data_IF_535662055779
#
_entry.id   IF_535662055779
#
_cell.length_a   1.000
_cell.length_b   1.000
_cell.length_c   1.000
_cell.angle_alpha   90.00
_cell.angle_beta   90.00
_cell.angle_gamma   90.00
#
_symmetry.space_group_name_H-M   'P 1'
#
loop_
_entity.id
_entity.type
_entity.pdbx_description
1 polymer ?
#
# COMPACT_ATOMS: atom_id res chain seq x y z
N UNK A 1 22.85 2.59 -32.23
CA UNK A 1 21.70 1.63 -32.80
C UNK A 1 21.95 0.37 -32.00
N UNK A 2 22.06 -0.03 -30.84
CA UNK A 2 22.11 -1.15 -30.39
C UNK A 2 20.68 -1.81 -29.77
N UNK A 3 20.40 -2.86 -29.83
CA UNK A 3 18.79 -3.16 -29.50
C UNK A 3 18.68 -3.67 -28.42
N UNK A 4 18.26 -3.33 -27.09
CA UNK A 4 18.15 -4.01 -26.09
C UNK A 4 16.88 -5.03 -26.43
N UNK A 5 16.85 -5.67 -26.70
CA UNK A 5 15.61 -6.68 -27.16
C UNK A 5 15.96 -8.31 -27.34
N UNK A 6 17.03 -8.80 -25.91
CA UNK A 6 17.32 -10.04 -25.54
C UNK A 6 18.45 -10.48 -24.28
N UNK A 7 17.71 -9.80 -23.19
CA UNK A 7 18.26 -10.67 -21.98
C UNK A 7 17.27 -10.68 -21.33
N UNK A 8 16.56 -11.89 -21.60
CA UNK A 8 15.90 -12.89 -20.31
C UNK A 8 17.03 -13.32 -19.23
N UNK A 9 17.61 -12.30 -18.19
CA UNK A 9 18.45 -12.35 -16.93
C UNK A 9 17.58 -12.97 -16.05
N UNK A 10 17.63 -13.88 -15.15
CA UNK A 10 17.21 -14.21 -14.13
C UNK A 10 18.38 -13.13 -13.35
N UNK A 11 17.12 -12.09 -12.56
CA UNK A 11 17.28 -11.06 -11.47
C UNK A 11 17.99 -12.36 -10.31
N UNK A 12 19.48 -12.06 -10.07
CA UNK A 12 19.86 -13.16 -9.25
C UNK A 12 19.38 -12.80 -7.97
N UNK A 13 18.99 -11.53 -7.37
CA UNK A 13 18.49 -10.88 -5.93
C UNK A 13 16.66 -11.56 -5.82
N UNK A 14 16.25 -11.65 -7.38
CA UNK A 14 15.00 -12.35 -6.56
C UNK A 14 15.01 -13.68 -6.59
N UNK A 15 16.11 -14.40 -7.07
CA UNK A 15 16.28 -16.22 -7.00
C UNK A 15 16.57 -16.31 -5.64
N UNK A 16 17.94 -15.75 -5.01
CA UNK A 16 18.05 -15.67 -3.87
C UNK A 16 16.89 -15.74 -2.47
N UNK A 17 16.08 -14.50 -2.97
CA UNK A 17 15.09 -14.25 -1.75
C UNK A 17 13.77 -15.27 -2.32
N UNK A 18 13.93 -16.05 -3.09
CA UNK A 18 12.70 -17.07 -3.71
C UNK A 18 13.99 -18.40 -2.68
N UNK A 19 14.59 -18.76 -2.87
CA UNK A 19 15.33 -19.87 -2.39
C UNK A 19 15.58 -19.37 -0.99
N UNK A 20 15.55 -18.24 -0.60
CA UNK A 20 15.69 -17.97 1.16
C UNK A 20 13.84 -18.16 1.57
N UNK A 21 13.10 -17.84 1.12
CA UNK A 21 12.21 -17.98 0.99
C UNK A 21 11.53 -19.71 1.21
N UNK A 22 11.89 -20.40 0.44
CA UNK A 22 11.88 -21.90 0.45
C UNK A 22 12.28 -22.80 1.74
N UNK A 23 13.74 -22.27 2.00
CA UNK A 23 14.09 -22.67 2.86
C UNK A 23 13.49 -22.21 4.60
N UNK A 24 13.11 -21.49 4.73
CA UNK A 24 12.64 -20.44 5.19
C UNK A 24 10.96 -21.18 5.68
N UNK A 25 10.13 -21.75 4.77
CA UNK A 25 8.67 -22.09 4.59
C UNK A 25 9.18 -23.62 5.33
N UNK A 26 10.26 -24.28 4.88
CA UNK A 26 10.37 -25.55 5.36
C UNK A 26 11.41 -25.70 7.07
N UNK A 27 11.70 -24.62 7.41
CA UNK A 27 12.78 -25.00 8.37
C UNK A 27 12.02 -23.68 9.53
N UNK A 28 11.48 -22.60 9.62
CA UNK A 28 10.46 -21.61 10.26
C UNK A 28 9.32 -21.98 10.65
N UNK A 29 8.28 -22.17 11.82
CA UNK A 29 9.31 -21.65 13.04
C UNK A 29 10.06 -22.37 13.54
N UNK A 30 10.21 -23.60 13.51
CA UNK A 30 10.81 -24.80 14.29
C UNK A 30 12.31 -24.82 14.22
N UNK A 31 12.66 -25.24 13.09
CA UNK A 31 14.16 -25.48 13.01
C UNK A 31 14.52 -24.34 13.00
N UNK A 32 14.12 -23.31 12.22
CA UNK A 32 14.83 -21.49 12.52
C UNK A 32 13.98 -20.35 12.75
N UNK A 33 13.91 -20.62 14.52
CA UNK A 33 13.18 -19.37 14.90
C UNK A 33 13.64 -18.63 14.89
N UNK A 34 14.85 -17.68 14.39
CA UNK A 34 15.11 -16.46 14.58
C UNK A 34 15.47 -16.15 13.02
N UNK A 35 14.76 -16.95 12.30
CA UNK A 35 15.09 -15.89 10.82
C UNK A 35 14.72 -14.72 10.67
N UNK A 36 13.51 -14.24 11.15
CA UNK A 36 13.76 -12.62 10.75
C UNK A 36 13.94 -11.95 11.78
N UNK A 37 14.60 -12.00 12.72
CA UNK A 37 15.88 -12.10 13.85
C UNK A 37 17.27 -11.76 13.12
N UNK A 38 17.28 -12.78 12.63
CA UNK A 38 18.51 -12.87 11.82
C UNK A 38 18.82 -11.85 10.47
N UNK A 39 17.54 -11.78 9.55
CA UNK A 39 17.70 -11.19 8.28
C UNK A 39 17.52 -9.45 8.96
N UNK A 40 16.80 -9.18 9.77
CA UNK A 40 16.85 -8.03 10.96
C UNK A 40 18.20 -6.97 10.90
N UNK A 41 18.94 -8.23 11.33
CA UNK A 41 20.48 -8.28 12.15
C UNK A 41 21.07 -7.67 10.39
N UNK A 42 21.36 -8.03 9.69
CA UNK A 42 21.73 -8.22 8.46
C UNK A 42 21.38 -6.74 7.56
N UNK A 43 19.91 -6.24 7.66
CA UNK A 43 19.40 -5.14 7.71
C UNK A 43 20.50 -3.81 8.28
N UNK A 44 20.57 -4.46 9.78
CA UNK A 44 20.75 -3.16 10.80
C UNK A 44 22.36 -3.06 10.60
N UNK A 45 23.07 -4.14 10.43
CA UNK A 45 24.37 -4.51 10.40
C UNK A 45 25.04 -3.77 9.05
N UNK A 46 24.28 -3.45 8.19
CA UNK A 46 25.10 -2.44 6.52
C UNK A 46 24.66 -1.22 6.50
N UNK A 47 23.29 -1.77 6.77
CA UNK A 47 22.56 -0.12 6.27
C UNK A 47 22.54 0.14 5.17
N UNK A 48 22.39 -0.31 4.05
CA UNK A 48 23.23 -0.20 2.60
C UNK A 48 21.88 -0.62 2.09
N UNK A 49 21.73 0.19 0.93
CA UNK A 49 20.46 0.03 0.00
C UNK A 49 20.03 -1.01 -0.82
N UNK A 50 21.02 -1.97 -0.64
CA UNK A 50 21.33 -3.51 -1.36
C UNK A 50 20.58 -4.32 -0.49
N UNK A 51 21.34 -4.29 1.19
CA UNK A 51 20.25 -4.34 2.17
C UNK A 51 19.00 -4.60 2.40
N UNK A 52 18.47 -3.43 2.23
CA UNK A 52 17.19 -2.82 2.40
C UNK A 52 16.44 -3.56 0.95
N UNK A 53 16.59 -3.66 -0.16
CA UNK A 53 16.02 -4.09 -1.04
C UNK A 53 15.89 -5.48 -0.79
N UNK A 54 17.44 -6.12 -0.49
CA UNK A 54 16.96 -8.12 -0.22
C UNK A 54 16.27 -7.78 1.01
N UNK A 55 16.33 -7.70 2.27
CA UNK A 55 14.90 -7.28 3.60
C UNK A 55 13.85 -7.74 2.74
N UNK A 56 13.32 -6.30 2.20
CA UNK A 56 12.19 -5.89 1.21
C UNK A 56 11.28 -7.27 0.01
N UNK A 57 12.85 -7.52 -0.64
CA UNK A 57 12.04 -8.37 -1.38
C UNK A 57 11.78 -9.98 -1.03
N UNK A 58 12.57 -10.54 -0.06
CA UNK A 58 12.43 -11.44 0.83
C UNK A 58 10.70 -11.45 1.95
N UNK A 59 10.54 -10.29 2.09
CA UNK A 59 9.56 -10.46 2.77
C UNK A 59 8.49 -10.11 1.59
N UNK A 60 8.70 -9.59 0.49
CA UNK A 60 7.69 -9.20 -0.19
C UNK A 60 7.21 -10.80 -1.19
N UNK A 61 8.10 -11.47 -1.33
CA UNK A 61 8.47 -13.23 -1.71
C UNK A 61 7.69 -14.15 -0.90
N UNK A 62 8.19 -13.63 0.38
CA UNK A 62 7.17 -14.81 1.46
C UNK A 62 5.68 -14.28 1.69
N UNK A 63 5.43 -13.24 1.42
CA UNK A 63 3.96 -12.82 1.26
C UNK A 63 3.05 -13.36 0.15
N UNK A 64 4.27 -13.11 -1.20
CA UNK A 64 3.29 -13.68 -2.03
C UNK A 64 3.53 -15.22 -2.39
N UNK A 65 4.60 -16.11 -1.43
CA UNK A 65 4.57 -17.56 -1.28
C UNK A 65 3.43 -17.97 0.10
N UNK A 66 2.90 -17.32 0.82
CA UNK A 66 2.51 -17.60 1.61
C UNK A 66 0.85 -17.07 2.24
N UNK A 67 0.83 -16.15 0.66
CA UNK A 67 -0.82 -15.16 1.39
C UNK A 67 -1.34 -15.17 -0.39
N UNK A 68 -0.54 -14.66 -1.12
CA UNK A 68 -0.73 -14.66 -2.48
C UNK A 68 -1.07 -15.44 -3.64
N UNK A 69 -0.30 -17.10 -3.33
CA UNK A 69 -0.05 -17.89 -4.17
C UNK A 69 -1.01 -18.82 -4.23
N UNK A 70 -2.43 -18.79 -4.54
CA UNK A 70 -3.24 -19.87 -4.32
C UNK A 70 -3.65 -20.62 -4.95
N UNK A 71 -2.92 -20.59 -6.41
CA UNK A 71 -3.10 -21.50 -7.63
C UNK A 71 -2.33 -22.67 -7.72
N UNK A 72 -1.89 -22.91 -6.69
CA UNK A 72 -0.65 -24.18 -6.68
C UNK A 72 -0.42 -25.06 -4.98
N UNK A 73 -1.24 -25.06 -4.28
CA UNK A 73 -1.60 -25.17 -2.90
C UNK A 73 -2.08 -26.60 -2.93
N UNK A 74 -1.11 -27.57 -2.14
CA UNK A 74 -1.65 -29.37 -1.47
C UNK A 74 -1.66 -27.93 0.14
N UNK A 75 -2.94 -29.46 0.48
CA UNK A 75 -3.42 -29.24 2.34
C UNK A 75 -2.49 -29.08 2.47
N UNK A 76 -1.02 -29.45 3.14
CA UNK A 76 -0.09 -29.53 3.57
C UNK A 76 0.29 -28.26 3.41
N UNK A 77 0.56 -27.57 2.48
CA UNK A 77 1.16 -25.82 1.86
C UNK A 77 0.18 -25.66 2.73
N UNK A 78 -0.93 -24.96 2.76
CA UNK A 78 -1.84 -24.56 3.53
C UNK A 78 -1.94 -24.58 4.80
N UNK A 79 -1.62 -25.78 5.22
CA UNK A 79 -1.21 -25.79 7.02
C UNK A 79 -0.40 -25.22 7.32
N UNK A 80 0.79 -25.36 6.67
CA UNK A 80 1.84 -24.82 6.22
C UNK A 80 2.15 -23.36 7.20
N UNK A 81 1.14 -23.00 5.59
CA UNK A 81 1.23 -21.58 5.70
C UNK A 81 0.63 -20.77 7.16
N UNK A 82 -0.76 -21.55 7.49
CA UNK A 82 -1.05 -20.74 8.61
C UNK A 82 0.06 -21.30 9.61
N UNK A 83 0.56 -21.90 10.03
CA UNK A 83 1.56 -21.98 10.99
C UNK A 83 2.69 -21.08 10.99
N UNK A 84 3.04 -20.57 9.60
CA UNK A 84 4.00 -19.46 9.45
C UNK A 84 3.49 -18.53 10.07
N UNK A 85 2.13 -17.93 9.26
CA UNK A 85 1.46 -16.81 9.65
C UNK A 85 0.95 -16.57 10.82
N UNK A 86 1.05 -17.36 11.48
CA UNK A 86 0.68 -17.92 13.39
C UNK A 86 1.64 -17.24 14.05
N UNK A 87 2.61 -17.91 13.93
CA UNK A 87 4.25 -17.63 14.47
C UNK A 87 4.89 -16.17 14.66
N UNK A 88 4.31 -15.88 12.90
CA UNK A 88 4.93 -14.93 12.81
C UNK A 88 4.18 -13.82 13.86
N UNK A 89 2.55 -13.61 13.91
CA UNK A 89 2.04 -12.65 14.33
C UNK A 89 2.11 -12.74 15.66
N UNK A 90 2.94 -13.59 16.33
CA UNK A 90 2.79 -14.00 17.73
C UNK A 90 4.28 -13.67 17.80
N UNK A 91 5.08 -13.43 17.12
CA UNK A 91 6.56 -13.29 17.48
C UNK A 91 7.55 -11.83 16.78
N UNK A 92 7.12 -11.70 15.13
CA UNK A 92 7.64 -11.08 14.61
C UNK A 92 7.14 -10.08 13.63
N UNK A 93 6.17 -9.86 13.54
CA UNK A 93 5.35 -8.89 13.27
C UNK A 93 5.47 -7.58 13.95
N UNK A 94 5.09 -7.49 15.19
CA UNK A 94 5.85 -6.07 15.92
C UNK A 94 7.11 -5.33 15.54
N UNK A 95 8.11 -6.78 15.02
CA UNK A 95 9.42 -6.42 14.62
C UNK A 95 9.30 -5.81 13.42
N UNK A 96 9.18 -6.70 12.52
CA UNK A 96 8.96 -6.01 11.40
C UNK A 96 8.27 -4.98 11.22
N UNK A 97 6.92 -4.12 11.84
CA UNK A 97 6.78 -3.00 11.72
C UNK A 97 7.23 -2.04 12.25
N UNK A 98 8.24 -2.29 13.44
CA UNK A 98 9.13 -1.20 13.64
C UNK A 98 10.38 -0.70 13.23
N UNK A 99 10.47 -2.11 12.22
CA UNK A 99 11.61 -2.01 10.99
C UNK A 99 10.96 -0.98 9.80
N UNK A 100 9.75 -1.25 9.40
CA UNK A 100 9.45 -0.41 8.63
C UNK A 100 9.04 1.05 9.06
N UNK A 101 8.49 1.28 9.99
CA UNK A 101 8.77 2.92 10.99
C UNK A 101 9.34 3.77 10.47
N UNK A 102 10.88 2.72 11.36
CA UNK A 102 12.37 3.36 11.51
C UNK A 102 12.85 3.28 10.20
N UNK A 103 12.79 2.58 9.08
CA UNK A 103 13.19 2.95 7.48
C UNK A 103 12.73 3.89 7.06
N UNK A 104 11.08 3.98 6.90
CA UNK A 104 10.35 4.85 6.12
C UNK A 104 11.07 6.03 7.13
N UNK A 105 10.77 6.60 8.19
CA UNK A 105 11.75 7.90 8.94
C UNK A 105 12.86 8.21 8.53
N UNK A 106 13.59 6.99 8.18
CA UNK A 106 15.16 7.55 7.97
C UNK A 106 15.41 7.72 6.46
N UNK A 107 14.49 7.26 5.66
CA UNK A 107 14.15 7.62 4.24
C UNK A 107 13.66 8.66 3.33
N UNK A 108 12.70 9.33 4.22
CA UNK A 108 12.23 9.78 3.92
C UNK A 108 12.01 10.85 2.24
N UNK A 109 13.69 10.92 2.35
CA UNK A 109 14.33 11.76 1.19
C UNK A 109 14.69 10.75 -0.06
N UNK A 110 14.48 9.29 -0.02
CA UNK A 110 14.61 8.37 -1.00
C UNK A 110 13.75 7.77 -1.47
N UNK A 111 13.34 8.22 -2.90
CA UNK A 111 11.43 7.74 -2.91
C UNK A 111 11.63 6.57 -3.58
N UNK A 112 12.50 5.50 -4.01
CA UNK A 112 12.89 4.34 -4.41
C UNK A 112 13.00 3.40 -2.97
N UNK A 113 13.70 3.49 -1.92
CA UNK A 113 13.91 2.98 -0.95
C UNK A 113 12.28 3.00 -0.42
N UNK A 114 11.50 4.21 -0.12
CA UNK A 114 10.55 4.38 0.57
C UNK A 114 9.16 3.71 -0.29
N UNK A 115 9.11 3.66 -1.78
CA UNK A 115 8.42 3.07 -2.29
C UNK A 115 8.37 1.79 -2.06
N UNK A 116 9.77 0.74 -2.22
CA UNK A 116 9.78 -0.43 -1.78
C UNK A 116 9.47 -0.90 -1.09
N UNK A 117 9.81 -0.01 0.55
CA UNK A 117 8.96 -0.83 1.94
C UNK A 117 7.33 -0.35 1.97
N UNK A 118 6.77 0.66 1.42
CA UNK A 118 5.12 0.73 1.22
C UNK A 118 4.89 -0.25 0.57
N UNK A 119 5.36 -0.54 -0.40
CA UNK A 119 4.69 -1.58 -1.15
C UNK A 119 4.20 -2.86 -0.58
N UNK A 120 5.62 -3.48 0.25
CA UNK A 120 5.95 -4.39 1.11
C UNK A 120 5.12 -4.18 1.74
N UNK A 121 4.46 -3.20 2.75
CA UNK A 121 3.29 -2.95 3.76
C UNK A 121 2.55 -3.40 3.25
N UNK A 122 2.00 -2.54 1.77
CA UNK A 122 0.32 -2.68 1.39
C UNK A 122 0.10 -4.12 1.29
N UNK A 123 0.98 -4.97 0.83
CA UNK A 123 0.65 -6.56 0.86
C UNK A 123 0.16 -7.49 1.79
N UNK A 124 1.25 -6.76 3.37
CA UNK A 124 0.95 -7.61 4.76
C UNK A 124 0.09 -6.73 5.21
N UNK A 125 -0.49 -5.49 5.05
CA UNK A 125 -1.51 -4.98 5.89
C UNK A 125 -2.94 -5.75 5.73
N UNK A 126 -3.62 -7.07 4.65
CA UNK A 126 -4.42 -7.28 4.56
C UNK A 126 -5.20 -8.39 5.57
N UNK A 127 -3.44 -8.78 6.41
CA UNK A 127 -3.47 -9.95 7.29
C UNK A 127 -3.54 -9.89 8.20
N UNK A 128 -2.85 -8.94 8.31
CA UNK A 128 -2.16 -8.12 9.95
C UNK A 128 -3.45 -8.00 10.89
N UNK A 129 -2.92 -7.87 11.95
CA UNK A 129 -3.77 -7.27 13.49
C UNK A 129 -3.91 -5.66 12.80
N UNK A 130 -4.96 -5.21 12.88
CA UNK A 130 -5.11 -3.65 12.90
C UNK A 130 -4.59 -2.92 13.54
N UNK A 131 -4.28 -3.25 14.69
CA UNK A 131 -4.11 -2.53 16.10
C UNK A 131 -2.21 -2.49 16.02
N UNK A 132 -1.58 -2.77 15.14
CA UNK A 132 -0.43 -2.50 14.98
C UNK A 132 -0.33 -1.69 13.60
N UNK A 133 -1.31 -1.50 13.23
CA UNK A 133 -1.17 -0.15 11.82
C UNK A 133 -1.89 1.19 11.96
N UNK A 134 -3.11 0.84 13.16
CA UNK A 134 -4.21 1.74 13.19
C UNK A 134 -3.89 2.25 13.91
N UNK A 135 -2.33 2.69 14.22
CA UNK A 135 -1.73 3.49 15.64
C UNK A 135 -1.70 5.28 14.84
N UNK A 136 -1.48 5.96 15.72
CA UNK A 136 -1.57 7.50 15.57
C UNK A 136 0.33 7.97 14.66
N UNK A 137 1.08 7.42 16.20
CA UNK A 137 2.40 6.83 14.65
C UNK A 137 2.55 6.65 13.32
N UNK A 138 2.18 5.28 13.25
CA UNK A 138 2.10 4.93 12.04
C UNK A 138 1.13 5.78 11.02
N UNK A 139 0.28 6.38 11.72
CA UNK A 139 -0.87 7.16 10.51
C UNK A 139 0.00 8.35 10.14
N UNK A 140 0.45 8.83 10.99
CA UNK A 140 0.57 10.04 10.89
C UNK A 140 2.09 10.19 9.97
N UNK A 141 2.46 9.07 9.71
CA UNK A 141 4.07 8.65 8.81
C UNK A 141 3.52 8.59 7.37
N UNK A 142 2.15 7.87 7.60
CA UNK A 142 1.69 7.84 6.07
C UNK A 142 0.88 8.95 5.60
N UNK A 143 0.59 10.26 6.76
CA UNK A 143 -0.51 10.93 5.82
C UNK A 143 1.11 11.92 5.74
N UNK A 144 2.13 11.86 6.02
CA UNK A 144 3.14 12.67 5.86
C UNK A 144 3.96 12.69 4.24
N UNK A 145 3.39 10.91 3.71
CA UNK A 145 3.91 10.48 3.02
C UNK A 145 2.99 11.25 1.51
N UNK A 146 2.21 11.39 1.99
CA UNK A 146 0.47 11.66 1.12
C UNK A 146 0.81 13.28 0.97
N UNK A 147 1.22 14.07 2.23
CA UNK A 147 1.08 15.47 2.07
C UNK A 147 2.36 15.97 1.25
N UNK A 148 3.72 15.07 0.77
CA UNK A 148 4.66 15.89 0.16
C UNK A 148 4.96 15.49 -1.15
N UNK A 149 3.97 17.09 -2.21
CA UNK A 149 4.31 16.14 -3.44
C UNK A 149 5.63 15.87 -4.34
N UNK A 150 6.73 15.85 -2.96
CA UNK A 150 8.13 15.41 -3.61
C UNK A 150 8.40 13.84 -3.75
N UNK A 151 7.75 13.37 -2.89
CA UNK A 151 7.28 12.19 -2.31
C UNK A 151 6.57 11.09 -3.17
N UNK A 152 5.82 12.06 -3.81
CA UNK A 152 4.55 11.05 -4.84
C UNK A 152 5.69 10.87 -6.07
N UNK A 153 5.90 9.42 -6.36
CA UNK A 153 6.66 8.84 -7.27
C UNK A 153 6.77 9.43 -8.71
N UNK A 154 7.24 10.79 -9.28
CA UNK A 154 7.36 10.43 -10.72
C UNK A 154 8.06 9.57 -11.64
N UNK A 155 7.40 8.39 -11.21
CA UNK A 155 8.42 7.52 -12.13
C UNK A 155 7.30 6.43 -13.18
N UNK A 156 6.55 7.17 -14.05
CA UNK A 156 5.63 6.56 -15.26
C UNK A 156 5.90 7.57 -16.49
N UNK A 157 6.87 7.17 -16.72
CA UNK A 157 6.95 8.05 -18.12
C UNK A 157 7.71 7.23 -19.26
N UNK A 158 8.53 5.60 -19.33
CA UNK A 158 9.03 4.94 -20.00
C UNK A 158 8.87 3.72 -19.44
N UNK A 159 8.51 2.26 -20.11
CA UNK A 159 8.29 1.40 -20.51
C UNK A 159 7.09 0.44 -19.74
N UNK A 160 6.84 0.03 -20.72
CA UNK A 160 5.41 -1.14 -20.65
C UNK A 160 4.19 -0.59 -20.00
N UNK A 161 3.74 -0.19 -21.61
CA UNK A 161 2.33 -0.50 -21.92
C UNK A 161 2.23 -2.48 -22.01
N UNK A 162 0.90 -2.26 -21.53
CA UNK A 162 0.35 -3.90 -21.90
C UNK A 162 0.81 -4.94 -21.15
N UNK A 163 0.47 -5.15 -19.93
CA UNK A 163 -0.45 -6.42 -19.32
C UNK A 163 -1.33 -6.20 -17.93
N UNK A 164 -2.20 -5.57 -17.77
CA UNK A 164 -3.24 -6.07 -16.39
C UNK A 164 -3.33 -5.04 -15.44
N UNK A 165 -4.20 -3.91 -15.24
CA UNK A 165 -4.75 -3.33 -14.34
C UNK A 165 -3.45 -2.63 -13.17
N UNK A 166 -2.89 -1.58 -13.82
CA UNK A 166 -4.00 0.25 -14.11
C UNK A 166 -4.05 0.38 -13.02
N UNK A 167 -3.01 0.72 -12.06
CA UNK A 167 -2.86 1.98 -10.95
C UNK A 167 -1.68 2.31 -10.56
N UNK A 168 -1.63 3.77 -10.75
CA UNK A 168 -0.79 4.67 -11.03
C UNK A 168 -0.38 4.93 -9.37
N UNK A 169 -0.21 4.19 -8.37
CA UNK A 169 -0.33 3.71 -6.86
C UNK A 169 0.50 5.19 -6.50
N UNK A 170 0.17 6.14 -5.74
CA UNK A 170 1.20 6.45 -4.34
C UNK A 170 1.22 5.68 -3.18
N UNK A 171 2.18 4.58 -2.94
CA UNK A 171 2.01 3.42 -2.48
C UNK A 171 2.12 3.46 -0.78
N UNK A 172 1.66 4.86 0.05
CA UNK A 172 1.01 5.25 1.09
C UNK A 172 -0.35 5.33 0.75
N UNK A 173 -1.11 5.63 0.36
CA UNK A 173 -2.27 5.68 -0.15
C UNK A 173 -3.18 4.62 -0.44
N UNK A 174 -2.54 3.42 -1.37
CA UNK A 174 -3.14 1.93 -1.31
C UNK A 174 -2.50 1.86 0.55
N UNK A 175 -1.22 1.53 1.65
CA UNK A 175 -1.61 1.47 2.90
C UNK A 175 -2.89 1.57 3.19
N UNK A 176 -3.27 2.84 3.24
CA UNK A 176 -4.49 3.69 3.69
C UNK A 176 -5.62 3.14 3.65
N UNK A 177 -5.74 3.04 1.90
CA UNK A 177 -7.04 2.41 1.45
C UNK A 177 -7.31 1.04 2.34
N UNK A 178 -6.51 0.23 2.44
CA UNK A 178 -6.06 -1.30 2.78
C UNK A 178 -6.80 -1.23 4.14
N UNK A 179 -6.40 0.29 4.92
CA UNK A 179 -6.18 0.23 6.68
C UNK A 179 -7.67 0.57 6.73
N UNK A 180 -8.24 1.18 5.98
CA UNK A 180 -9.44 1.51 6.07
C UNK A 180 -10.70 0.66 5.64
N UNK A 181 -10.15 0.22 4.67
CA UNK A 181 -10.81 -1.26 3.74
C UNK A 181 -11.46 -2.03 5.34
N UNK A 182 -10.48 -2.55 6.12
CA UNK A 182 -10.28 -3.83 6.93
C UNK A 182 -11.63 -3.37 7.92
N UNK A 183 -11.83 -3.94 8.57
CA UNK A 183 -13.39 -4.46 9.62
C UNK A 183 -12.54 -4.06 10.85
N UNK A 184 -13.22 -3.01 11.61
CA UNK A 184 -12.43 -2.45 12.58
C UNK A 184 -13.70 -1.86 14.03
N UNK A 185 -13.39 -1.80 15.12
CA UNK A 185 -14.18 -0.98 15.71
C UNK A 185 -14.25 0.91 15.35
N UNK A 186 -15.82 0.75 15.49
CA UNK A 186 -16.22 2.10 15.07
C UNK A 186 -16.09 3.23 15.48
N UNK A 187 -15.76 3.80 17.21
CA UNK A 187 -14.73 4.49 17.68
C UNK A 187 -13.48 4.87 17.25
N UNK A 188 -12.68 3.63 16.91
CA UNK A 188 -11.40 3.69 16.43
C UNK A 188 -11.45 3.86 15.10
N UNK A 189 -12.31 3.55 14.17
CA UNK A 189 -12.23 3.55 12.75
C UNK A 189 -12.47 5.62 12.94
N UNK A 190 -13.30 6.07 13.21
CA UNK A 190 -13.73 7.82 13.31
C UNK A 190 -12.47 8.66 13.97
N UNK A 191 -12.02 8.01 14.58
CA UNK A 191 -10.99 8.82 15.41
C UNK A 191 -9.68 9.33 14.13
N UNK A 192 -9.60 8.08 13.45
CA UNK A 192 -8.67 7.99 12.67
C UNK A 192 -9.18 8.86 11.20
N UNK A 193 -10.25 8.42 10.71
CA UNK A 193 -10.85 9.27 9.63
C UNK A 193 -10.76 10.78 9.96
N UNK A 194 -11.35 11.55 11.14
CA UNK A 194 -10.86 12.52 11.60
C UNK A 194 -9.90 13.51 11.54
N UNK A 195 -8.98 12.47 11.43
CA UNK A 195 -7.92 12.25 11.71
C UNK A 195 -6.96 13.07 10.19
N UNK A 196 -7.84 12.49 8.93
CA UNK A 196 -7.47 12.44 7.98
C UNK A 196 -8.20 13.31 7.38
N UNK A 197 -7.49 14.71 6.08
CA UNK A 197 -7.83 15.29 5.52
C UNK A 197 -8.51 14.90 4.07
N UNK A 198 -9.23 14.13 4.30
CA UNK A 198 -9.45 13.11 2.74
C UNK A 198 -9.94 13.92 1.63
N UNK A 199 -10.09 15.29 1.89
CA UNK A 199 -9.84 16.12 0.87
C UNK A 199 -8.99 16.69 0.05
N UNK A 200 -7.89 16.98 0.93
CA UNK A 200 -6.53 17.60 0.20
C UNK A 200 -5.88 15.84 -0.34
N UNK A 201 -5.78 15.01 0.34
CA UNK A 201 -5.45 13.52 -0.14
C UNK A 201 -5.90 13.23 -1.82
N UNK A 202 -7.47 13.39 -1.67
CA UNK A 202 -7.96 13.22 -2.94
C UNK A 202 -7.74 14.39 -3.63
N UNK A 203 -7.80 15.90 -3.51
CA UNK A 203 -7.45 17.03 -4.64
C UNK A 203 -5.77 16.54 -5.14
N UNK A 204 -4.54 16.15 -4.06
CA UNK A 204 -3.54 15.83 -4.46
C UNK A 204 -2.83 15.12 -5.37
N UNK A 205 -4.48 13.85 -5.26
CA UNK A 205 -3.84 11.94 -6.00
C UNK A 205 -4.23 12.54 -7.43
N UNK A 206 -5.45 13.71 -7.70
CA UNK A 206 -5.86 13.94 -9.03
C UNK A 206 -4.93 14.69 -9.78
N UNK A 207 -3.72 14.88 -9.21
CA UNK A 207 -2.60 15.12 -10.29
C UNK A 207 -2.15 14.51 -11.23
N UNK A 208 -2.68 13.03 -10.58
CA UNK A 208 -1.65 12.01 -11.24
C UNK A 208 -2.44 10.79 -11.57
N UNK A 209 -3.96 10.47 -11.26
CA UNK A 209 -4.51 9.02 -12.11
C UNK A 209 -6.24 9.93 -11.39
N UNK A 210 -7.17 9.91 -12.27
CA UNK A 210 -8.19 10.06 -12.41
C UNK A 210 -8.61 9.21 -11.31
N UNK A 211 -9.00 7.52 -11.80
CA UNK A 211 -9.72 6.57 -10.54
C UNK A 211 -9.29 6.33 -9.47
N UNK A 212 -8.09 6.57 -8.99
CA UNK A 212 -7.21 5.94 -7.82
C UNK A 212 -8.08 6.80 -6.37
N UNK A 213 -8.20 8.27 -6.72
CA UNK A 213 -8.38 8.74 -6.07
C UNK A 213 -10.00 8.72 -5.52
N UNK A 214 -10.43 8.69 -6.85
CA UNK A 214 -12.28 8.51 -7.10
C UNK A 214 -12.44 7.27 -5.93
N UNK A 215 -11.88 6.04 -6.31
CA UNK A 215 -11.84 4.65 -5.60
C UNK A 215 -11.56 4.72 -3.40
N UNK A 216 -10.96 5.72 -3.75
CA UNK A 216 -10.17 5.98 -2.18
C UNK A 216 -11.57 6.95 -1.19
N UNK A 217 -12.24 7.88 -2.54
CA UNK A 217 -12.98 8.79 -1.70
C UNK A 217 -14.35 7.73 -1.99
N UNK A 218 -14.53 6.71 -2.74
CA UNK A 218 -16.00 5.99 -2.58
C UNK A 218 -15.64 5.41 -1.25
N UNK A 219 -14.34 4.94 -1.06
CA UNK A 219 -14.52 3.71 -0.15
C UNK A 219 -14.51 4.81 1.59
N UNK A 220 -13.88 6.39 1.17
CA UNK A 220 -13.56 6.65 2.23
C UNK A 220 -15.78 7.31 2.21
N UNK A 221 -16.60 7.75 1.76
CA UNK A 221 -17.59 8.01 1.11
C UNK A 221 -18.72 6.54 1.82
N UNK A 222 -18.46 5.49 1.38
CA UNK A 222 -18.86 4.74 1.98
C UNK A 222 -18.88 4.39 3.53
N UNK A 223 -17.59 4.32 4.08
CA UNK A 223 -17.49 4.49 5.48
C UNK A 223 -18.29 5.75 6.38
N UNK A 224 -17.70 6.98 5.49
CA UNK A 224 -18.56 8.68 6.03
C UNK A 224 -20.31 8.03 6.06
N UNK A 225 -21.07 7.38 5.34
CA UNK A 225 -22.41 7.09 5.56
C UNK A 225 -22.50 6.31 6.40
N UNK A 226 -21.74 5.41 6.92
CA UNK A 226 -22.25 4.43 8.19
C UNK A 226 -22.16 5.23 9.33
N UNK A 227 -21.17 6.54 9.17
CA UNK A 227 -21.11 8.20 10.70
C UNK A 227 -22.72 8.32 10.04
N UNK A 228 -22.81 9.09 9.13
CA UNK A 228 -24.18 9.88 8.69
C UNK A 228 -25.65 9.03 9.35
N UNK A 229 -25.19 7.92 9.25
CA UNK A 229 -26.25 6.75 9.42
C UNK A 229 -26.72 6.55 11.67
N UNK A 230 -25.59 7.31 12.37
CA UNK A 230 -25.16 7.18 13.28
C UNK A 230 -26.22 7.70 14.05
N UNK A 231 -26.89 7.07 15.12
CA UNK A 231 -28.11 7.21 16.23
C UNK A 231 -27.51 9.09 16.71
N UNK A 232 -26.27 9.49 17.39
CA UNK A 232 -25.92 10.62 18.30
C UNK A 232 -25.59 11.38 16.41
N UNK A 233 -26.54 12.71 16.70
CA UNK A 233 -26.57 14.00 16.02
C UNK A 233 -25.25 14.37 15.70
N UNK A 234 -24.58 14.30 16.71
CA UNK A 234 -23.09 15.12 16.97
C UNK A 234 -21.95 14.19 16.12
N UNK A 235 -22.23 13.11 15.50
CA UNK A 235 -21.58 11.98 15.19
C UNK A 235 -21.97 12.44 13.44
N UNK A 236 -23.28 12.56 13.32
CA UNK A 236 -23.49 12.47 11.81
C UNK A 236 -23.72 13.88 11.21
N UNK A 237 -23.49 15.36 12.55
CA UNK A 237 -22.94 16.71 12.01
C UNK A 237 -21.47 16.73 11.45
N UNK A 238 -20.41 16.33 12.09
CA UNK A 238 -19.00 15.62 12.13
C UNK A 238 -18.43 15.61 10.65
N UNK A 239 -19.36 14.86 9.48
CA UNK A 239 -19.17 13.86 8.26
C UNK A 239 -19.92 14.81 6.97
N UNK A 240 -20.91 16.30 7.82
CA UNK A 240 -21.34 16.96 6.66
C UNK A 240 -20.65 17.60 5.76
N UNK A 241 -19.59 18.48 6.53
CA UNK A 241 -18.35 19.11 5.76
C UNK A 241 -18.01 18.08 4.62
N UNK A 242 -17.26 16.84 4.75
CA UNK A 242 -17.44 15.71 4.41
C UNK A 242 -17.84 15.35 2.75
N UNK A 243 -19.18 15.30 3.13
CA UNK A 243 -20.47 14.75 2.09
C UNK A 243 -20.41 16.33 1.10
N UNK A 244 -20.34 17.69 1.80
CA UNK A 244 -20.09 18.85 1.12
C UNK A 244 -19.20 18.95 -0.18
N UNK A 245 -18.06 18.21 0.22
CA UNK A 245 -16.55 18.66 -0.57
C UNK A 245 -16.59 17.50 -1.24
N UNK A 246 -17.00 15.98 -1.01
CA UNK A 246 -17.28 15.23 -1.96
C UNK A 246 -18.35 15.13 -3.00
N UNK A 247 -19.36 16.21 -2.50
CA UNK A 247 -20.14 16.31 -4.08
C UNK A 247 -19.77 17.49 -4.85
N UNK A 248 -19.10 18.57 -4.04
CA UNK A 248 -18.14 19.58 -5.20
C UNK A 248 -16.95 18.82 -5.58
N UNK A 249 -16.59 17.82 -5.49
CA UNK A 249 -15.51 16.95 -6.19
C UNK A 249 -15.93 16.23 -7.46
N UNK A 250 -17.35 15.64 -7.26
CA UNK A 250 -17.95 14.93 -8.02
C UNK A 250 -18.80 15.69 -8.89
N UNK A 251 -19.07 17.33 -8.62
CA UNK A 251 -19.43 17.96 -9.51
C UNK A 251 -18.39 18.65 -10.25
N UNK A 252 -17.69 19.06 -9.82
CA UNK A 252 -16.50 19.61 -10.61
C UNK A 252 -15.74 18.86 -11.63
N UNK A 253 -15.64 17.34 -11.50
CA UNK A 253 -15.35 16.32 -12.66
C UNK A 253 -16.52 16.25 -13.68
N UNK A 254 -17.27 16.02 -13.35
CA UNK A 254 -18.53 16.47 -14.20
C UNK A 254 -18.13 17.43 -15.12
N UNK A 255 -18.36 18.52 -14.63
CA UNK A 255 -17.96 19.63 -16.27
C UNK A 255 -17.07 19.49 -16.27
N UNK A 256 -15.62 19.19 -15.88
CA UNK A 256 -14.34 18.73 -16.80
C UNK A 256 -14.43 17.65 -17.69
N UNK A 257 -15.37 16.56 -17.30
CA UNK A 257 -15.78 15.47 -18.39
C UNK A 257 -16.13 15.77 -19.66
N UNK A 258 -17.42 17.29 -19.23
CA UNK A 258 -18.44 17.72 -20.29
C UNK A 258 -17.45 19.02 -20.91
N UNK A 259 -16.37 19.41 -20.62
CA UNK A 259 -15.60 20.19 -21.33
C UNK A 259 -14.79 19.21 -22.19
N UNK A 260 -14.08 18.13 -21.69
CA UNK A 260 -13.13 17.49 -22.37
C UNK A 260 -13.77 16.82 -23.56
N UNK A 261 -15.68 16.31 -23.75
CA UNK A 261 -16.03 16.39 -24.48
C UNK A 261 -16.23 17.38 -26.06
N UNK A 262 -16.62 18.06 -25.17
CA UNK A 262 -17.05 19.11 -26.27
C UNK A 262 -15.60 19.68 -27.15
N UNK A 263 -14.31 19.60 -26.67
CA UNK A 263 -13.38 19.83 -27.10
C UNK A 263 -12.56 18.75 -27.97
N UNK A 264 -13.05 17.32 -27.90
CA UNK A 264 -12.96 16.62 -28.84
C UNK A 264 -14.25 16.34 -29.64
N UNK A 265 -15.28 16.95 -29.75
CA UNK A 265 -16.06 17.06 -30.84
C UNK A 265 -16.04 18.12 -31.45
N UNK A 266 -15.56 19.41 -30.96
CA UNK A 266 -14.68 20.63 -31.92
C UNK A 266 -13.44 19.94 -32.60
N UNK A 267 -13.01 19.19 -32.70
CA UNK A 267 -11.92 18.61 -33.23
C UNK A 267 -12.02 17.56 -33.91
N UNK A 268 -12.94 17.28 -33.98
CA UNK A 268 -13.19 15.93 -35.02
C UNK A 268 -14.37 16.55 -36.08
N UNK A 269 -15.02 17.65 -36.41
CA UNK A 269 -15.21 18.85 -36.95
C UNK A 269 -14.37 19.70 -38.01
N UNK A 270 -13.10 19.52 -37.53
CA UNK A 270 -11.93 20.14 -38.36
C UNK A 270 -11.42 19.52 -39.39
N UNK A 271 -11.03 18.08 -39.12
CA UNK A 271 -10.78 17.26 -40.21
C UNK A 271 -11.96 16.83 -41.17
#
# INVERSE_FOLDING_TARGET
MSCEMCTGGVDIKKKVAQVLVDIAKKQYPEQWPSFFVDMIKILQDKQTPHTAQMFFGILKELNWSIVENHNQETKEEMARNVIIKDAMREKDLERIITVWHTFLSLHKKTPVLTKICLETMDGYISWIGIELIANETFLSLLYQFLKDDKLQCPVYFLLYFTFFFFFGKTNAADCLYEIISKRMDFDKKYEMLKGIDILRVVVQTEAYNKTDAFNMTLVCYEASLRYFAHPDYKVSAEVVDFFIDFWNMINHRHEMNHKEKLQNEESQQVD
#
